data_IF_883597129830
#
_entry.id   IF_883597129830
#
_cell.length_a   1.000
_cell.length_b   1.000
_cell.length_c   1.000
_cell.angle_alpha   90.00
_cell.angle_beta   90.00
_cell.angle_gamma   90.00
#
_symmetry.space_group_name_H-M   'P 1'
#
loop_
_entity.id
_entity.type
_entity.pdbx_description
1 polymer ?
#
# COMPACT_ATOMS: atom_id res chain seq x y z
N UNK A 1 -9.63 27.82 1.68
CA UNK A 1 -9.34 29.11 1.03
C UNK A 1 -8.10 29.15 0.45
N UNK A 2 -6.52 28.99 0.70
CA UNK A 2 -5.85 28.90 -0.06
C UNK A 2 -5.59 28.07 -1.20
N UNK A 3 -6.41 26.87 -1.34
CA UNK A 3 -6.50 25.99 -2.77
C UNK A 3 -7.27 27.24 -3.55
N UNK A 4 -7.97 27.86 -3.24
CA UNK A 4 -8.50 28.30 -4.53
C UNK A 4 -7.46 29.86 -4.92
N UNK A 5 -6.69 30.60 -4.20
CA UNK A 5 -5.66 31.00 -4.23
C UNK A 5 -4.53 30.53 -4.94
N UNK A 6 -3.78 29.51 -4.58
CA UNK A 6 -3.21 28.90 -5.77
C UNK A 6 -3.47 28.45 -7.37
N UNK A 7 -4.65 27.85 -7.44
CA UNK A 7 -5.36 27.94 -8.51
C UNK A 7 -5.23 29.15 -9.66
N UNK A 8 -5.95 30.32 -8.59
CA UNK A 8 -6.20 31.33 -9.52
C UNK A 8 -4.89 31.83 -10.08
N UNK A 9 -3.67 31.72 -9.01
CA UNK A 9 -2.11 32.10 -9.44
C UNK A 9 -2.26 31.08 -10.59
N UNK A 10 -1.58 29.90 -10.63
CA UNK A 10 -1.52 29.29 -11.18
C UNK A 10 -2.35 29.56 -12.54
N UNK A 11 -3.09 29.76 -12.63
CA UNK A 11 -4.44 29.71 -13.99
C UNK A 11 -3.78 31.25 -14.88
N UNK A 12 -3.43 32.55 -13.95
CA UNK A 12 -2.86 33.66 -14.71
C UNK A 12 -1.44 33.32 -15.11
N UNK A 13 -0.58 32.73 -14.11
CA UNK A 13 0.82 32.20 -14.62
C UNK A 13 0.83 31.44 -15.69
N UNK A 14 -0.13 30.61 -16.06
CA UNK A 14 -0.62 29.83 -16.93
C UNK A 14 -1.11 30.53 -18.51
N UNK A 15 -1.92 31.48 -18.25
CA UNK A 15 -1.96 32.54 -19.49
C UNK A 15 -1.23 33.66 -19.68
N UNK A 16 -0.38 33.25 -19.26
CA UNK A 16 0.63 34.68 -19.30
C UNK A 16 2.08 33.35 -19.43
N UNK A 17 1.98 32.49 -19.91
CA UNK A 17 2.96 31.60 -20.49
C UNK A 17 4.22 31.49 -19.84
N UNK A 18 3.79 31.71 -18.34
CA UNK A 18 5.04 31.62 -17.63
C UNK A 18 4.96 30.42 -16.58
N UNK A 19 3.94 29.64 -17.01
CA UNK A 19 4.03 27.94 -16.59
C UNK A 19 3.41 27.66 -17.73
N UNK A 20 4.25 26.56 -17.94
CA UNK A 20 4.12 25.41 -19.52
C UNK A 20 3.64 24.53 -18.48
N UNK A 21 2.21 23.87 -18.37
CA UNK A 21 1.55 22.67 -18.47
C UNK A 21 1.91 21.68 -19.20
N UNK A 22 3.17 20.66 -18.64
CA UNK A 22 3.65 19.67 -19.88
C UNK A 22 2.05 18.92 -20.68
N UNK A 23 2.73 18.56 -21.40
CA UNK A 23 1.47 17.77 -22.45
C UNK A 23 1.20 16.28 -21.90
N UNK A 24 0.35 15.75 -22.30
CA UNK A 24 0.14 14.55 -21.63
C UNK A 24 1.41 13.83 -21.82
N UNK A 25 1.67 13.81 -23.43
CA UNK A 25 2.96 13.31 -23.99
C UNK A 25 4.37 13.70 -23.05
N UNK A 26 4.97 14.81 -22.95
CA UNK A 26 5.91 15.31 -21.98
C UNK A 26 5.53 14.57 -20.37
N UNK A 27 3.95 14.38 -19.94
CA UNK A 27 3.93 14.23 -18.91
C UNK A 27 4.21 12.27 -18.90
N UNK A 28 3.76 11.49 -19.70
CA UNK A 28 4.81 10.48 -20.14
C UNK A 28 5.45 9.95 -20.29
N UNK A 29 6.56 10.75 -21.10
CA UNK A 29 7.75 11.04 -21.14
C UNK A 29 9.02 11.23 -19.69
N UNK A 30 8.22 11.97 -18.52
CA UNK A 30 8.77 12.19 -17.49
C UNK A 30 8.17 11.04 -17.12
N UNK A 31 7.08 10.26 -16.84
CA UNK A 31 7.02 9.15 -16.07
C UNK A 31 7.34 7.37 -16.53
N UNK A 32 8.00 7.69 -17.85
CA UNK A 32 9.10 6.81 -18.23
C UNK A 32 10.69 6.90 -18.29
N UNK A 33 10.62 8.01 -17.73
CA UNK A 33 12.10 8.31 -17.29
C UNK A 33 12.56 8.23 -16.14
N UNK A 34 11.33 7.81 -14.95
CA UNK A 34 11.61 7.50 -13.25
C UNK A 34 12.07 5.86 -13.21
N UNK A 35 12.94 5.96 -12.45
CA UNK A 35 13.56 4.41 -12.02
C UNK A 35 12.56 3.85 -11.17
N UNK A 36 12.72 2.71 -11.04
CA UNK A 36 11.77 2.14 -10.00
C UNK A 36 11.41 2.31 -8.46
N UNK A 37 12.77 2.74 -8.42
CA UNK A 37 12.56 3.50 -6.97
C UNK A 37 12.29 4.80 -7.16
N UNK A 38 12.49 5.61 -7.96
CA UNK A 38 12.05 7.18 -7.74
C UNK A 38 10.45 6.93 -7.96
N UNK A 39 9.81 6.09 -8.92
CA UNK A 39 8.34 6.13 -9.15
C UNK A 39 7.68 5.79 -7.90
N UNK A 40 8.20 4.82 -6.66
CA UNK A 40 7.56 4.52 -5.72
C UNK A 40 7.72 5.35 -4.89
N UNK A 41 9.18 6.57 -4.94
CA UNK A 41 9.51 7.58 -3.74
C UNK A 41 8.47 9.00 -3.94
N UNK A 42 7.90 8.98 -4.97
CA UNK A 42 7.30 9.67 -5.63
C UNK A 42 5.51 9.37 -5.33
N UNK A 43 5.68 8.27 -5.27
CA UNK A 43 3.73 7.60 -4.73
C UNK A 43 3.86 7.67 -3.55
N UNK A 44 5.11 7.49 -2.85
CA UNK A 44 4.32 7.97 -1.26
C UNK A 44 4.94 9.32 -0.55
N UNK A 45 5.36 9.71 -1.62
CA UNK A 45 5.14 11.20 -2.08
C UNK A 45 3.94 12.00 -1.29
N UNK A 46 3.33 11.39 -2.86
CA UNK A 46 2.06 11.93 -2.85
C UNK A 46 0.96 10.95 -2.07
N UNK A 47 1.14 10.08 -1.64
CA UNK A 47 0.49 9.36 -0.61
C UNK A 47 0.71 10.21 0.79
N UNK A 48 1.78 11.09 1.21
CA UNK A 48 1.95 11.33 2.47
C UNK A 48 2.21 10.13 3.54
N UNK A 49 3.29 8.92 2.86
CA UNK A 49 3.31 8.39 3.92
C UNK A 49 4.89 8.46 3.94
N UNK A 50 5.08 7.94 5.36
CA UNK A 50 6.55 8.24 5.71
C UNK A 50 7.18 6.47 5.03
N UNK A 51 7.99 6.51 4.69
CA UNK A 51 8.98 5.88 3.97
C UNK A 51 10.39 5.31 4.54
N UNK A 52 11.05 4.43 4.99
CA UNK A 52 12.39 4.15 5.33
C UNK A 52 12.93 3.29 4.40
N UNK A 53 13.70 3.50 3.80
CA UNK A 53 14.86 2.24 2.67
C UNK A 53 14.87 1.13 3.70
N UNK A 54 14.76 -0.36 3.33
CA UNK A 54 15.02 -1.52 3.66
C UNK A 54 16.12 -1.97 3.30
N UNK A 55 17.51 -1.66 4.03
CA UNK A 55 19.01 -2.12 3.30
C UNK A 55 18.67 -3.87 3.66
N UNK A 56 18.51 -4.46 4.58
CA UNK A 56 18.65 -5.65 4.94
C UNK A 56 18.09 -6.67 3.92
N UNK A 57 16.69 -6.63 3.33
CA UNK A 57 15.92 -7.30 2.50
C UNK A 57 16.54 -7.25 0.81
N UNK A 58 18.04 -6.71 1.10
CA UNK A 58 18.46 -6.32 -0.20
C UNK A 58 19.82 -7.65 -0.97
N UNK A 59 18.95 -8.89 -1.37
CA UNK A 59 19.39 -9.91 -2.62
C UNK A 59 18.73 -8.94 -3.88
N UNK A 60 17.53 -9.24 -4.13
CA UNK A 60 16.96 -8.69 -4.99
C UNK A 60 15.96 -8.11 -5.57
N UNK A 61 16.09 -6.84 -5.41
CA UNK A 61 15.45 -5.88 -5.11
C UNK A 61 15.65 -4.17 -4.56
N UNK A 62 14.52 -3.36 -4.30
CA UNK A 62 14.50 -2.16 -3.66
C UNK A 62 13.51 -1.82 -2.79
N UNK A 63 13.34 -2.33 -1.39
CA UNK A 63 12.30 -2.32 -0.08
C UNK A 63 12.80 -1.25 0.47
N UNK A 64 11.16 -0.80 1.16
CA UNK A 64 10.99 0.16 2.09
C UNK A 64 10.00 -0.32 3.04
N UNK A 65 10.51 0.21 4.22
CA UNK A 65 9.56 0.06 5.05
C UNK A 65 8.14 1.25 5.44
N UNK A 66 7.02 0.96 4.98
CA UNK A 66 6.00 2.09 5.26
C UNK A 66 5.43 2.57 6.35
N UNK A 67 4.86 3.41 6.98
CA UNK A 67 3.90 3.49 8.03
C UNK A 67 2.88 4.22 7.09
N UNK A 68 1.71 3.92 7.89
CA UNK A 68 0.46 4.28 7.64
C UNK A 68 0.02 5.31 8.53
N UNK A 69 -1.11 6.30 8.69
CA UNK A 69 -1.62 7.14 9.28
C UNK A 69 -1.10 7.27 10.89
N UNK A 70 -1.88 5.66 11.11
CA UNK A 70 -1.99 5.12 12.65
C UNK A 70 -0.40 4.42 13.04
N UNK A 71 0.35 4.91 11.80
CA UNK A 71 1.66 4.48 12.86
C UNK A 71 1.71 2.59 12.45
N UNK A 72 0.91 2.31 12.19
CA UNK A 72 1.09 0.99 11.38
C UNK A 72 2.04 0.53 10.33
N UNK A 73 2.77 -0.74 10.31
CA UNK A 73 3.64 -0.11 9.80
C UNK A 73 3.41 -1.78 8.12
N UNK A 74 4.11 -1.85 6.76
CA UNK A 74 3.78 -2.52 5.84
C UNK A 74 5.48 -2.48 5.33
N UNK A 75 5.52 -3.56 4.38
CA UNK A 75 6.56 -3.31 3.25
C UNK A 75 6.06 -3.38 2.27
N UNK A 76 6.88 -2.49 1.35
CA UNK A 76 6.66 -2.11 -0.03
C UNK A 76 8.26 -2.35 -0.61
N UNK A 77 8.04 -3.50 -1.71
CA UNK A 77 9.33 -3.82 -2.76
C UNK A 77 8.74 -3.21 -4.37
N UNK A 78 10.09 -2.75 -4.99
CA UNK A 78 9.95 -2.74 -6.29
C UNK A 78 11.26 -3.59 -6.78
N UNK A 79 10.28 -4.32 -8.13
CA UNK A 79 11.61 -4.81 -8.99
C UNK A 79 10.92 -5.45 -9.89
N UNK A 80 11.39 -6.71 -10.70
CA UNK A 80 10.33 -7.14 -11.99
C UNK A 80 8.56 -7.18 -11.26
N UNK A 81 8.30 -7.15 -10.15
CA UNK A 81 6.24 -6.58 -9.65
C UNK A 81 6.87 -5.37 -8.95
N UNK A 82 6.08 -4.92 -8.54
CA UNK A 82 5.12 -4.22 -7.62
C UNK A 82 4.87 -4.99 -6.45
N UNK A 83 5.21 -4.97 -5.11
CA UNK A 83 4.74 -6.05 -3.86
C UNK A 83 4.61 -4.97 -3.07
N UNK A 84 3.31 -4.89 -2.22
CA UNK A 84 2.99 -4.72 -1.00
C UNK A 84 2.48 -5.58 -0.77
N UNK A 85 3.34 -5.85 1.34
CA UNK A 85 2.86 -6.97 2.16
C UNK A 85 3.16 -6.67 3.59
N UNK A 86 2.09 -7.16 4.55
CA UNK A 86 2.24 -7.40 5.38
C UNK A 86 1.86 -8.76 6.52
N UNK A 87 2.92 -9.09 7.10
CA UNK A 87 2.63 -9.98 8.37
C UNK A 87 1.80 -9.42 8.89
N UNK A 88 0.44 -10.59 8.98
CA UNK A 88 -0.03 -10.28 10.06
C UNK A 88 -0.40 -11.01 11.62
N UNK A 89 0.72 -12.63 11.26
CA UNK A 89 0.31 -13.43 12.35
C UNK A 89 0.42 -14.97 11.84
N UNK A 90 1.44 -15.42 12.58
CA UNK A 90 1.69 -17.34 12.18
C UNK A 90 0.13 -17.96 13.00
N UNK A 91 -0.13 -18.65 12.08
CA UNK A 91 -1.25 -19.61 11.63
C UNK A 91 -1.12 -20.78 12.94
N UNK A 92 -1.68 -21.23 13.90
CA UNK A 92 -1.32 -22.87 14.34
C UNK A 92 -2.56 -23.21 13.52
N UNK A 93 -2.85 -25.01 13.86
CA UNK A 93 -3.98 -25.68 13.23
C UNK A 93 -5.14 -25.34 13.83
N UNK A 94 -5.07 -24.70 15.06
CA UNK A 94 -6.97 -24.04 15.62
C UNK A 94 -7.19 -22.61 15.04
N UNK A 95 -6.49 -21.57 14.57
CA UNK A 95 -6.52 -20.63 13.24
C UNK A 95 -7.28 -21.49 12.03
N UNK A 96 -6.64 -22.28 11.70
CA UNK A 96 -7.32 -22.49 9.97
C UNK A 96 -8.59 -23.29 10.22
N UNK A 97 -8.66 -23.85 11.56
CA UNK A 97 -9.71 -24.40 11.84
C UNK A 97 -11.12 -23.76 12.41
N UNK A 98 -10.64 -22.68 12.39
CA UNK A 98 -12.00 -20.87 12.83
C UNK A 98 -12.21 -20.51 11.66
N UNK A 99 -13.64 -21.33 11.20
CA UNK A 99 -14.36 -20.50 10.54
C UNK A 99 -14.92 -19.11 10.45
N UNK A 100 -14.87 -18.47 11.93
CA UNK A 100 -15.27 -17.54 11.74
C UNK A 100 -13.78 -16.34 11.48
N UNK A 101 -13.06 -16.80 11.90
CA UNK A 101 -11.19 -16.31 11.68
C UNK A 101 -11.95 -15.86 9.86
N UNK A 102 -11.82 -17.19 9.29
CA UNK A 102 -11.72 -17.26 8.20
C UNK A 102 -12.55 -16.72 7.11
N UNK A 103 -14.58 -16.35 7.67
CA UNK A 103 -14.99 -16.00 6.90
C UNK A 103 -14.70 -14.58 7.20
N UNK A 104 -14.11 -14.26 8.30
CA UNK A 104 -14.09 -12.29 8.27
C UNK A 104 -12.78 -11.72 7.68
N UNK A 105 -11.87 -12.88 7.62
CA UNK A 105 -10.90 -12.75 6.50
C UNK A 105 -11.61 -12.25 5.01
N UNK A 106 -12.57 -13.30 4.56
CA UNK A 106 -13.26 -13.25 3.19
C UNK A 106 -13.84 -11.80 3.30
N UNK A 107 -14.73 -11.48 4.46
CA UNK A 107 -15.66 -9.96 4.52
C UNK A 107 -14.45 -9.16 4.22
N UNK A 108 -13.72 -9.03 4.85
CA UNK A 108 -12.71 -7.77 4.33
C UNK A 108 -11.73 -7.82 3.49
N UNK A 109 -11.75 -8.85 3.03
CA UNK A 109 -11.00 -9.19 1.39
C UNK A 109 -11.96 -8.63 0.05
N UNK A 110 -13.40 -8.86 0.81
CA UNK A 110 -14.49 -8.51 -0.50
C UNK A 110 -14.91 -6.62 -0.31
N UNK A 111 -14.63 -6.20 0.88
CA UNK A 111 -14.52 -4.86 0.97
C UNK A 111 -13.14 -3.77 0.21
N UNK A 112 -12.09 -4.97 0.77
CA UNK A 112 -10.82 -4.24 -0.36
C UNK A 112 -10.41 -4.41 -1.59
N UNK A 113 -10.54 -3.26 -2.12
CA UNK A 113 -10.51 -3.21 -3.71
C UNK A 113 -9.29 -4.33 -4.52
N UNK A 114 -8.28 -4.02 -3.86
CA UNK A 114 -7.07 -4.40 -4.50
C UNK A 114 -6.50 -5.32 -3.31
N UNK A 115 -6.40 -5.51 -2.39
CA UNK A 115 -5.11 -6.35 -1.26
C UNK A 115 -5.72 -7.43 -1.00
N UNK A 116 -5.29 -8.36 -0.79
CA UNK A 116 -5.88 -10.29 -0.61
C UNK A 116 -4.69 -10.44 0.60
N UNK A 117 -5.66 -11.03 1.33
CA UNK A 117 -5.18 -12.18 2.04
C UNK A 117 -4.62 -13.51 1.57
N UNK A 118 -3.49 -13.74 1.91
CA UNK A 118 -2.56 -14.89 2.23
C UNK A 118 -2.03 -15.81 2.92
N UNK A 119 -2.09 -17.07 3.16
CA UNK A 119 -1.19 -17.84 4.02
C UNK A 119 -0.26 -18.45 3.34
N UNK A 120 0.91 -18.17 3.20
CA UNK A 120 2.01 -18.91 2.91
C UNK A 120 2.09 -20.70 3.25
N UNK A 121 3.36 -21.11 3.07
CA UNK A 121 3.79 -22.49 2.91
C UNK A 121 4.02 -22.87 4.56
N UNK A 122 4.50 -21.80 5.17
CA UNK A 122 4.99 -21.76 6.49
C UNK A 122 3.67 -21.20 7.45
N UNK A 123 2.20 -21.00 6.89
CA UNK A 123 1.41 -20.97 7.23
C UNK A 123 0.93 -19.45 7.99
N UNK A 124 2.08 -18.58 7.86
CA UNK A 124 1.95 -17.36 7.77
C UNK A 124 1.07 -16.34 7.22
N UNK A 125 -0.09 -15.88 7.86
CA UNK A 125 -0.62 -14.99 7.32
C UNK A 125 -0.24 -13.36 6.96
N UNK A 126 -0.98 -12.81 5.43
CA UNK A 126 -0.44 -11.86 5.22
C UNK A 126 -1.30 -11.38 4.13
N UNK A 127 -1.44 -9.66 4.73
CA UNK A 127 -2.25 -8.85 3.67
C UNK A 127 -1.14 -8.37 2.48
N UNK A 128 -1.71 -8.72 1.38
CA UNK A 128 -0.68 -7.98 -0.11
C UNK A 128 -1.24 -7.74 -0.94
N UNK A 129 -0.64 -7.08 -2.02
CA UNK A 129 -1.09 -6.73 -3.59
C UNK A 129 0.66 -7.15 -4.21
N UNK A 130 -0.08 -7.55 -5.16
CA UNK A 130 1.07 -7.51 -6.19
C UNK A 130 0.51 -7.77 -7.78
N UNK A 131 1.04 -6.95 -8.24
CA UNK A 131 1.11 -6.67 -9.92
C UNK A 131 2.76 -6.40 -10.49
N UNK A 132 2.23 -6.72 -11.71
CA UNK A 132 3.74 -6.57 -13.01
C UNK A 132 3.94 -4.89 -12.47
N UNK A 133 5.33 -4.79 -12.67
CA UNK A 133 5.69 -3.51 -12.94
C UNK A 133 5.66 -2.50 -13.88
N UNK A 134 5.64 -3.50 -15.06
CA UNK A 134 5.37 -3.04 -16.59
C UNK A 134 4.39 -2.21 -16.55
N UNK A 135 3.87 -0.75 -17.24
CA UNK A 135 3.07 0.04 -16.85
C UNK A 135 2.33 0.61 -15.75
N UNK A 136 3.45 0.44 -14.63
CA UNK A 136 2.61 1.07 -13.57
C UNK A 136 2.90 2.30 -13.31
N UNK A 137 2.52 3.19 -13.35
CA UNK A 137 2.11 4.16 -12.90
C UNK A 137 2.38 5.24 -11.43
N UNK A 138 2.42 6.77 -11.66
CA UNK A 138 2.47 6.96 -9.97
C UNK A 138 1.59 7.03 -9.49
N UNK A 139 0.18 7.18 -10.35
CA UNK A 139 -0.60 7.55 -9.46
C UNK A 139 -1.62 6.19 -9.00
N UNK A 140 -1.57 4.98 -9.61
CA UNK A 140 -1.21 3.70 -9.85
C UNK A 140 -0.98 3.22 -8.20
N UNK A 141 0.06 3.26 -8.36
CA UNK A 141 1.65 3.00 -7.42
C UNK A 141 1.19 3.81 -6.07
N UNK A 142 0.46 5.36 -5.86
CA UNK A 142 -0.24 5.50 -5.18
C UNK A 142 -1.58 5.27 -4.19
N UNK A 143 -2.00 5.15 -4.97
CA UNK A 143 -3.65 4.30 -4.84
C UNK A 143 -3.62 3.26 -4.43
N UNK A 144 -2.66 2.71 -4.55
CA UNK A 144 -1.91 1.04 -4.10
C UNK A 144 -1.45 0.86 -2.51
N UNK A 145 -0.62 2.26 -1.86
CA UNK A 145 -0.32 2.26 -1.06
C UNK A 145 -1.05 2.68 0.04
N UNK A 146 -2.25 4.09 -0.77
CA UNK A 146 -3.01 4.38 0.34
C UNK A 146 -4.06 3.19 0.46
N UNK A 147 -4.64 2.23 -0.66
CA UNK A 147 -5.12 1.13 -0.07
C UNK A 147 -4.90 0.55 0.81
N UNK A 148 -3.77 -0.15 0.88
CA UNK A 148 -2.84 -1.33 1.46
C UNK A 148 -2.81 -0.06 3.12
N UNK A 149 -2.66 0.69 3.21
CA UNK A 149 -2.72 1.74 4.42
C UNK A 149 -4.26 2.02 5.21
N UNK A 150 -5.27 1.83 4.53
CA UNK A 150 -6.26 1.67 5.27
C UNK A 150 -6.70 0.07 5.50
N UNK A 151 -6.27 -0.66 4.47
CA UNK A 151 -6.47 -2.26 5.17
C UNK A 151 -5.87 -2.45 6.62
N UNK A 152 -4.66 -1.96 6.33
CA UNK A 152 -3.92 -2.26 7.63
C UNK A 152 -4.43 -1.81 8.61
N UNK A 153 -4.74 -0.52 8.44
CA UNK A 153 -5.34 0.33 9.43
C UNK A 153 -6.97 -0.49 10.08
N UNK A 154 -7.51 -1.06 9.50
CA UNK A 154 -8.85 -1.68 9.24
C UNK A 154 -9.22 -2.89 10.18
N UNK A 155 -7.70 -3.81 9.51
CA UNK A 155 -7.76 -5.44 10.03
C UNK A 155 -6.57 -5.31 10.52
N UNK A 156 -5.78 -4.65 11.31
CA UNK A 156 -4.74 -5.62 11.70
C UNK A 156 -5.07 -5.12 13.24
N UNK A 157 -5.12 -3.79 14.05
CA UNK A 157 -5.75 -3.93 14.99
C UNK A 157 -6.72 -5.27 16.01
N UNK A 158 -7.91 -5.36 15.24
CA UNK A 158 -8.78 -6.26 15.67
C UNK A 158 -8.51 -7.54 15.34
N UNK A 159 -7.27 -7.88 14.30
CA UNK A 159 -6.78 -9.30 14.34
C UNK A 159 -5.48 -9.61 15.02
N UNK A 160 -4.66 -8.38 15.70
CA UNK A 160 -4.10 -8.36 16.55
C UNK A 160 -4.53 -9.00 18.20
N UNK A 161 -5.85 -8.27 18.75
CA UNK A 161 -5.94 -8.78 19.52
C UNK A 161 -7.16 -10.08 19.47
N UNK A 162 -7.55 -10.56 18.17
CA UNK A 162 -7.95 -11.98 18.21
C UNK A 162 -6.52 -12.93 18.46
N UNK A 163 -5.61 -12.73 18.09
CA UNK A 163 -4.02 -13.35 18.28
C UNK A 163 -3.57 -13.24 19.11
N UNK A 164 -3.53 -12.15 19.88
CA UNK A 164 -3.22 -12.13 21.11
C UNK A 164 -4.02 -12.59 22.83
N UNK A 165 -5.11 -13.30 22.31
CA UNK A 165 -6.34 -13.04 23.34
C UNK A 165 -6.53 -14.80 23.39
N UNK A 166 -6.51 -15.69 24.33
CA UNK A 166 -6.46 -17.06 24.48
C UNK A 166 -8.28 -17.26 23.70
N UNK A 167 -8.15 -18.26 23.03
CA UNK A 167 -9.80 -18.01 21.87
C UNK A 167 -10.33 -18.37 23.26
N UNK A 168 -11.48 -17.52 23.54
CA UNK A 168 -13.30 -17.86 23.97
C UNK A 168 -13.68 -18.08 22.45
N UNK A 169 -14.86 -18.87 22.26
CA UNK A 169 -15.84 -19.01 21.57
C UNK A 169 -16.16 -17.74 20.77
N UNK A 170 -16.89 -16.81 20.13
CA UNK A 170 -17.55 -16.28 19.50
C UNK A 170 -17.01 -14.62 19.11
N UNK A 171 -15.57 -14.32 19.37
CA UNK A 171 -15.14 -12.75 18.88
C UNK A 171 -15.78 -11.77 18.03
N UNK A 172 -16.14 -12.25 16.53
CA UNK A 172 -16.66 -11.82 16.01
C UNK A 172 -18.41 -11.44 15.90
N UNK A 173 -19.12 -10.88 16.74
CA UNK A 173 -20.76 -10.47 16.62
C UNK A 173 -21.15 -9.24 16.10
#
# INVERSE_FOLDING_TARGET
MQVLEYFLEFSKLHRTGQVEIPTDEQLAELEQSLSPPQLFEAAAELAELPVQRNEEVAADGWWWNVLTVSENGFLAGVGEHFLITRHIADLTPAHQEDENLLFQLLRWQNEMAWCRFRIDEDNALFLGYLRPFEDLDVSEACNALLEMSRAVDSCLPPLEEYFSTPQKRGWFR
#
